data_IF_617789805519
#
_entry.id   IF_617789805519
#
_cell.length_a   1.000
_cell.length_b   1.000
_cell.length_c   1.000
_cell.angle_alpha   90.00
_cell.angle_beta   90.00
_cell.angle_gamma   90.00
#
_symmetry.space_group_name_H-M   'P 1'
#
loop_
_entity.id
_entity.type
_entity.pdbx_description
1 polymer ?
#
# COMPACT_ATOMS: atom_id res chain seq x y z
N UNK A 1 -16.08 33.41 5.22
CA UNK A 1 -17.61 33.15 4.99
C UNK A 1 -17.89 31.98 3.81
N UNK A 2 -17.17 32.42 2.58
CA UNK A 2 -17.52 31.64 1.47
C UNK A 2 -17.24 30.06 1.35
N UNK A 3 -15.67 29.38 2.03
CA UNK A 3 -14.96 28.06 2.21
C UNK A 3 -16.52 27.27 2.65
N UNK A 4 -16.61 27.27 3.85
CA UNK A 4 -17.76 26.77 4.34
C UNK A 4 -19.40 26.88 3.77
N UNK A 5 -19.21 28.41 3.24
CA UNK A 5 -20.85 28.07 2.18
C UNK A 5 -20.82 27.22 1.39
N UNK A 6 -19.56 27.35 0.42
CA UNK A 6 -19.79 26.24 -0.78
C UNK A 6 -19.49 24.89 -0.38
N UNK A 7 -19.22 24.32 1.14
CA UNK A 7 -19.51 23.14 1.30
C UNK A 7 -20.46 23.01 2.05
N UNK A 8 -21.17 23.80 2.69
CA UNK A 8 -22.63 23.75 2.51
C UNK A 8 -23.85 23.80 1.20
N UNK A 9 -23.34 24.45 0.14
CA UNK A 9 -23.95 23.93 -0.99
C UNK A 9 -23.92 22.38 -1.69
N UNK A 10 -23.09 21.27 -1.21
CA UNK A 10 -23.35 20.30 -1.03
C UNK A 10 -24.84 19.38 -0.44
N UNK A 11 -25.71 19.43 -1.29
CA UNK A 11 -26.92 18.71 -1.05
C UNK A 11 -26.44 17.29 -0.89
N UNK A 12 -26.72 16.78 0.53
CA UNK A 12 -26.15 15.98 1.06
C UNK A 12 -27.51 14.62 0.86
N UNK A 13 -28.19 14.83 -0.06
CA UNK A 13 -29.76 13.55 0.31
C UNK A 13 -30.17 13.40 -0.99
N UNK A 14 -29.44 13.64 -2.02
CA UNK A 14 -29.75 13.15 -3.47
C UNK A 14 -29.15 12.05 -4.30
N UNK A 15 -29.63 12.16 -5.66
CA UNK A 15 -29.10 10.62 -6.10
C UNK A 15 -27.73 10.33 -6.95
N UNK A 16 -27.19 11.07 -6.72
CA UNK A 16 -25.91 11.01 -7.44
C UNK A 16 -24.79 11.89 -7.45
N UNK A 17 -23.72 11.78 -6.60
CA UNK A 17 -22.72 12.99 -6.11
C UNK A 17 -21.44 12.76 -6.89
N UNK A 18 -21.74 11.90 -8.38
CA UNK A 18 -20.29 12.41 -9.53
C UNK A 18 -20.71 12.92 -10.57
N UNK A 19 -21.95 13.31 -10.62
CA UNK A 19 -22.51 13.74 -11.94
C UNK A 19 -22.70 15.40 -11.43
N UNK A 20 -23.20 16.38 -12.64
CA UNK A 20 -22.69 17.86 -13.15
C UNK A 20 -23.16 18.99 -11.93
N UNK A 21 -22.50 20.04 -11.85
CA UNK A 21 -23.11 21.09 -11.05
C UNK A 21 -23.82 21.21 -9.77
N UNK A 22 -24.58 20.54 -9.42
CA UNK A 22 -25.03 20.31 -8.08
C UNK A 22 -24.78 19.15 -7.53
N UNK A 23 -23.83 18.87 -6.55
CA UNK A 23 -23.33 17.70 -5.70
C UNK A 23 -24.40 17.17 -4.96
N UNK A 24 -24.87 16.20 -5.72
CA UNK A 24 -26.37 15.45 -4.33
C UNK A 24 -25.54 14.28 -4.30
N UNK A 25 -25.26 14.00 -2.98
CA UNK A 25 -24.87 13.02 -1.99
C UNK A 25 -25.78 11.71 -1.55
N UNK A 26 -25.90 10.44 -2.06
CA UNK A 26 -26.75 9.13 -2.02
C UNK A 26 -26.56 8.46 -0.75
N UNK A 27 -28.09 8.11 -0.21
CA UNK A 27 -28.79 7.22 0.44
C UNK A 27 -28.17 5.82 -0.07
N UNK A 28 -27.44 5.21 0.34
CA UNK A 28 -26.71 3.89 0.02
C UNK A 28 -25.48 3.73 -1.13
N UNK A 29 -25.04 4.72 -1.32
CA UNK A 29 -23.50 5.07 -1.77
C UNK A 29 -22.37 5.49 -0.75
N UNK A 30 -21.53 4.89 -0.59
CA UNK A 30 -20.65 5.47 0.89
C UNK A 30 -20.26 6.52 0.12
N UNK A 31 -20.14 7.88 1.09
CA UNK A 31 -19.88 9.18 0.58
C UNK A 31 -19.32 9.65 2.09
N UNK A 32 -18.78 10.92 1.51
CA UNK A 32 -18.27 11.73 2.98
C UNK A 32 -17.63 12.62 2.40
N UNK A 33 -17.20 14.16 3.23
CA UNK A 33 -17.00 15.22 2.29
C UNK A 33 -15.51 15.47 3.34
N UNK A 34 -14.21 15.24 2.64
CA UNK A 34 -13.19 15.51 3.87
C UNK A 34 -12.38 16.53 3.03
N UNK A 35 -11.41 17.22 4.30
CA UNK A 35 -11.02 18.69 4.38
C UNK A 35 -9.30 17.72 4.42
N UNK A 36 -8.58 18.23 3.46
CA UNK A 36 -7.06 17.87 3.40
C UNK A 36 -6.27 19.57 3.58
N UNK A 37 -5.76 19.22 4.42
CA UNK A 37 -4.42 20.29 5.07
C UNK A 37 -3.16 19.71 5.20
N UNK A 38 -2.33 19.90 4.15
CA UNK A 38 -0.74 19.33 4.30
C UNK A 38 -1.35 17.69 4.26
N UNK A 39 -0.85 17.02 5.11
CA UNK A 39 -0.87 15.66 5.08
C UNK A 39 -2.24 14.74 6.12
N UNK A 40 -2.50 15.50 6.39
CA UNK A 40 -3.89 15.50 7.36
C UNK A 40 -5.28 15.24 6.70
N UNK A 41 -5.79 14.45 6.49
CA UNK A 41 -7.14 14.50 6.15
C UNK A 41 -8.59 13.95 7.23
N UNK A 42 -9.14 14.96 7.44
CA UNK A 42 -9.99 15.28 8.23
C UNK A 42 -11.71 14.79 7.63
N UNK A 43 -12.39 14.41 8.37
CA UNK A 43 -14.32 14.11 7.76
C UNK A 43 -14.80 15.58 8.85
N UNK A 44 -15.04 16.11 7.31
CA UNK A 44 -16.32 17.16 7.40
C UNK A 44 -17.68 16.49 7.50
N UNK A 45 -17.87 15.38 6.64
CA UNK A 45 -19.37 14.74 6.59
C UNK A 45 -19.30 13.15 6.39
N UNK A 46 -19.93 12.28 6.80
CA UNK A 46 -20.14 10.84 6.40
C UNK A 46 -21.70 10.59 6.19
N UNK A 47 -22.13 9.52 5.35
CA UNK A 47 -23.05 9.22 5.22
C UNK A 47 -23.39 7.76 6.00
N UNK A 48 -24.08 7.25 6.24
CA UNK A 48 -24.38 5.92 7.20
C UNK A 48 -23.56 4.65 6.14
N UNK A 49 -23.44 4.91 5.09
CA UNK A 49 -22.93 4.11 4.03
C UNK A 49 -21.30 4.30 4.12
N UNK A 50 -20.92 4.83 4.52
CA UNK A 50 -19.32 5.44 4.87
C UNK A 50 -19.23 5.19 6.04
N UNK A 51 -19.77 5.04 7.02
CA UNK A 51 -19.29 4.38 8.61
C UNK A 51 -19.49 2.90 8.15
N UNK A 52 -19.84 2.29 7.55
CA UNK A 52 -20.23 0.81 7.22
C UNK A 52 -18.95 0.15 6.49
N UNK A 53 -18.44 1.32 5.11
CA UNK A 53 -17.46 1.33 4.78
C UNK A 53 -16.39 1.05 5.57
N UNK A 54 -16.04 2.39 6.62
CA UNK A 54 -14.88 2.94 7.74
C UNK A 54 -15.18 1.19 8.55
N UNK A 55 -16.12 0.92 8.63
CA UNK A 55 -15.82 -0.51 9.67
C UNK A 55 -15.38 -1.58 8.78
N UNK A 56 -15.77 -1.58 7.57
CA UNK A 56 -14.84 -2.82 6.61
C UNK A 56 -13.25 -2.59 6.92
N UNK A 57 -12.82 -1.40 6.74
CA UNK A 57 -11.77 -1.25 7.10
C UNK A 57 -10.71 -2.03 8.79
N UNK A 58 -11.44 -2.08 9.49
CA UNK A 58 -11.32 -2.61 10.97
C UNK A 58 -11.29 -1.67 11.74
N UNK A 59 -11.87 -0.50 11.63
CA UNK A 59 -11.81 0.35 12.80
C UNK A 59 -13.10 0.83 13.13
N UNK A 60 -13.74 1.41 14.09
CA UNK A 60 -15.01 1.79 14.80
C UNK A 60 -15.64 2.70 14.52
N UNK A 61 -14.70 3.68 14.30
CA UNK A 61 -15.49 5.54 14.12
C UNK A 61 -14.36 6.30 12.96
N UNK A 62 -15.20 7.20 13.25
CA UNK A 62 -14.49 8.37 11.99
C UNK A 62 -13.18 8.81 12.67
N UNK A 63 -12.86 9.12 13.89
CA UNK A 63 -11.80 9.53 14.24
C UNK A 63 -10.85 8.65 14.46
N UNK A 64 -10.98 7.26 14.15
CA UNK A 64 -9.91 6.15 13.77
C UNK A 64 -9.82 5.78 12.53
N UNK A 65 -10.53 6.31 11.60
CA UNK A 65 -10.40 5.99 10.14
C UNK A 65 -9.63 7.60 9.84
N UNK A 66 -9.47 8.79 10.55
CA UNK A 66 -8.70 9.60 10.44
C UNK A 66 -7.26 9.31 11.05
N UNK A 67 -7.23 8.45 12.46
CA UNK A 67 -5.71 8.09 12.59
C UNK A 67 -5.11 7.51 11.87
N UNK A 68 -5.89 6.30 11.12
CA UNK A 68 -5.76 5.40 9.90
C UNK A 68 -5.39 6.26 8.68
N UNK A 69 -5.67 7.35 8.39
CA UNK A 69 -4.82 7.87 7.21
C UNK A 69 -4.04 8.94 7.86
N UNK A 70 -3.70 9.18 9.12
CA UNK A 70 -2.42 9.70 9.67
C UNK A 70 -1.49 8.03 9.80
N UNK A 71 -1.71 7.53 10.24
CA UNK A 71 -1.00 6.28 10.17
C UNK A 71 -0.56 5.91 8.61
N UNK A 72 -1.51 5.52 7.82
CA UNK A 72 -0.98 5.62 6.29
C UNK A 72 -0.10 6.33 5.12
N UNK A 73 -0.03 7.75 6.35
CA UNK A 73 0.99 8.70 5.58
C UNK A 73 2.17 8.24 5.54
N UNK A 74 2.78 7.27 6.18
CA UNK A 74 4.08 6.27 6.19
C UNK A 74 3.84 5.51 5.12
N UNK A 75 3.02 5.33 4.70
CA UNK A 75 2.75 4.14 3.62
C UNK A 75 1.99 4.93 1.98
N UNK A 76 1.97 6.40 2.15
CA UNK A 76 1.88 6.96 0.80
C UNK A 76 0.70 7.14 0.44
N UNK A 77 -0.20 6.19 0.65
CA UNK A 77 -1.84 6.53 0.53
C UNK A 77 -2.18 7.97 0.75
N UNK A 78 -1.44 8.70 1.44
CA UNK A 78 -1.80 9.96 1.77
C UNK A 78 -1.64 11.23 0.37
N UNK A 79 -0.63 10.79 -0.27
CA UNK A 79 -0.01 11.26 -1.32
C UNK A 79 -0.86 10.86 -2.66
N UNK A 80 -1.57 9.55 -2.36
CA UNK A 80 -2.59 9.50 -3.81
C UNK A 80 -3.63 9.85 -3.38
N UNK A 81 -4.10 10.17 -2.06
CA UNK A 81 -5.26 11.00 -1.69
C UNK A 81 -5.29 12.27 -2.22
N UNK A 82 -3.60 13.23 -2.01
CA UNK A 82 -3.62 14.30 -2.54
C UNK A 82 -3.44 14.92 -3.81
N UNK A 83 -2.45 14.11 -4.44
CA UNK A 83 -2.59 14.22 -5.99
C UNK A 83 -3.81 14.04 -6.34
N UNK A 84 -4.56 13.02 -5.49
CA UNK A 84 -6.13 12.18 -6.60
C UNK A 84 -7.42 14.12 -6.53
N UNK A 85 -7.19 14.41 -5.29
CA UNK A 85 -7.57 15.78 -4.94
C UNK A 85 -6.99 17.00 -5.78
N UNK A 86 -5.89 16.65 -6.37
CA UNK A 86 -4.94 18.50 -7.53
C UNK A 86 -5.64 18.04 -8.92
N UNK A 87 -5.86 16.60 -9.03
CA UNK A 87 -6.26 15.95 -10.31
C UNK A 87 -7.56 16.58 -10.57
N UNK A 88 -8.35 16.49 -9.47
CA UNK A 88 -9.58 16.23 -9.41
C UNK A 88 -10.18 18.16 -9.68
N UNK A 89 -9.44 18.62 -9.02
CA UNK A 89 -9.31 20.43 -9.27
C UNK A 89 -8.82 20.93 -10.34
N UNK A 90 -7.72 20.58 -10.79
CA UNK A 90 -7.46 21.05 -12.17
C UNK A 90 -8.52 19.97 -13.53
N UNK A 91 -8.76 18.86 -13.52
CA UNK A 91 -9.68 18.67 -14.35
C UNK A 91 -11.19 18.86 -14.41
N UNK A 92 -11.91 19.10 -13.25
CA UNK A 92 -12.89 19.68 -12.98
C UNK A 92 -14.19 18.45 -12.64
N UNK A 93 -13.41 17.75 -12.60
CA UNK A 93 -14.60 16.09 -12.46
C UNK A 93 -13.51 15.01 -11.20
N UNK A 94 -14.48 14.42 -11.60
CA UNK A 94 -14.26 13.02 -10.27
C UNK A 94 -12.87 12.19 -10.62
N UNK A 95 -11.86 12.25 -9.81
CA UNK A 95 -10.81 11.48 -10.47
C UNK A 95 -10.81 10.28 -9.20
N UNK A 96 -10.13 9.23 -9.32
CA UNK A 96 -9.98 8.15 -8.85
C UNK A 96 -8.51 7.43 -9.13
N UNK A 97 -8.47 7.34 -7.42
CA UNK A 97 -7.39 5.80 -7.43
C UNK A 97 -7.54 4.74 -6.57
N UNK A 98 -6.76 3.50 -6.72
CA UNK A 98 -6.68 2.63 -6.09
C UNK A 98 -5.73 2.24 -5.03
N UNK A 99 -6.37 1.74 -4.12
CA UNK A 99 -5.42 1.58 -2.69
C UNK A 99 -5.62 0.49 -1.88
N UNK A 100 -4.41 -0.68 -0.90
CA UNK A 100 -4.74 -1.27 -0.45
C UNK A 100 -4.78 -0.72 1.25
N UNK A 101 -5.82 -0.67 2.24
CA UNK A 101 -5.76 0.05 3.13
C UNK A 101 -6.52 -1.17 4.10
N UNK A 102 -5.47 -1.50 5.02
CA UNK A 102 -5.70 -2.61 5.84
C UNK A 102 -6.39 -3.96 5.38
N UNK A 103 -5.71 -4.29 4.27
CA UNK A 103 -5.98 -5.42 3.82
C UNK A 103 -6.93 -5.95 2.88
N UNK A 104 -8.13 -4.39 3.02
CA UNK A 104 -9.16 -4.52 1.77
C UNK A 104 -8.43 -3.42 0.74
N UNK A 105 -8.73 -4.01 -0.36
CA UNK A 105 -8.53 -2.84 -1.73
C UNK A 105 -9.87 -2.42 -2.30
N UNK A 106 -9.51 -0.95 -1.68
CA UNK A 106 -10.49 0.11 -2.02
C UNK A 106 -10.16 0.78 -3.50
N UNK A 107 -11.32 1.44 -4.17
CA UNK A 107 -10.97 2.60 -4.66
C UNK A 107 -11.72 3.45 -3.86
N UNK A 108 -11.21 4.62 -4.04
CA UNK A 108 -11.40 6.02 -3.49
C UNK A 108 -11.27 6.84 -4.50
N UNK A 109 -12.63 7.82 -5.13
CA UNK A 109 -13.01 8.73 -6.21
C UNK A 109 -13.45 9.85 -5.01
N UNK A 110 -12.14 11.10 -5.84
CA UNK A 110 -12.39 12.46 -5.38
C UNK A 110 -12.88 13.32 -5.78
N UNK A 111 -14.15 14.21 -5.43
CA UNK A 111 -14.78 15.36 -6.59
C UNK A 111 -13.98 16.62 -5.87
N UNK A 112 -13.54 17.42 -6.02
CA UNK A 112 -12.95 18.91 -6.06
C UNK A 112 -14.47 19.72 -5.42
N UNK A 113 -14.25 20.14 -4.18
CA UNK A 113 -15.30 21.06 -3.92
C UNK A 113 -14.88 22.83 -3.97
N UNK A 114 -13.62 23.05 -3.08
CA UNK A 114 -13.35 24.17 -2.94
C UNK A 114 -12.02 24.19 -1.96
N UNK A 115 -11.20 25.40 -2.60
CA UNK A 115 -9.90 25.43 -1.83
C UNK A 115 -9.96 26.74 -1.18
N UNK A 116 -9.32 26.90 0.20
CA UNK A 116 -8.65 28.17 0.68
C UNK A 116 -7.63 28.34 1.30
N UNK A 117 -6.79 28.48 0.64
CA UNK A 117 -5.27 28.33 1.02
C UNK A 117 -4.77 26.83 1.10
N UNK A 118 -4.03 26.58 1.63
CA UNK A 118 -3.65 24.74 1.86
C UNK A 118 -5.17 24.15 2.20
N UNK A 119 -5.82 24.57 2.48
CA UNK A 119 -7.33 23.60 2.91
C UNK A 119 -7.74 23.42 1.55
N UNK A 120 -8.47 22.10 1.09
CA UNK A 120 -8.96 21.26 0.27
C UNK A 120 -9.93 20.91 0.55
N UNK A 121 -11.56 21.07 0.58
CA UNK A 121 -12.06 20.23 0.63
C UNK A 121 -12.59 19.44 -1.16
N UNK A 122 -12.80 18.16 -0.37
CA UNK A 122 -13.20 17.08 -1.50
C UNK A 122 -14.81 16.31 -1.01
N UNK A 123 -15.81 16.15 -2.14
CA UNK A 123 -16.39 14.77 -2.13
C UNK A 123 -15.87 13.56 -2.39
N UNK A 124 -15.87 12.47 -1.37
CA UNK A 124 -15.39 11.15 -1.61
C UNK A 124 -16.05 10.14 -1.66
N UNK A 125 -15.96 9.31 -2.50
CA UNK A 125 -16.75 8.08 -2.56
C UNK A 125 -15.84 6.62 -2.54
N UNK A 126 -15.78 6.52 -1.01
CA UNK A 126 -14.69 5.03 -1.06
C UNK A 126 -16.04 3.88 -1.69
N UNK A 127 -14.79 3.04 -2.39
CA UNK A 127 -15.85 1.50 -3.03
C UNK A 127 -14.63 0.62 -2.44
N UNK A 128 -15.20 -0.80 -1.08
CA UNK A 128 -14.51 -1.82 -1.14
C UNK A 128 -14.78 -2.88 -2.62
N UNK A 129 -13.48 -2.93 -3.26
CA UNK A 129 -13.36 -4.00 -4.47
C UNK A 129 -12.98 -5.44 -4.13
N UNK A 130 -12.82 -5.95 -2.81
CA UNK A 130 -12.16 -6.85 -2.44
C UNK A 130 -12.73 -8.34 -3.23
N UNK A 131 -13.62 -8.10 -2.86
CA UNK A 131 -15.21 -9.17 -3.06
C UNK A 131 -15.06 -9.41 -4.77
N UNK A 132 -15.20 -8.32 -5.32
CA UNK A 132 -14.94 -8.45 -6.75
C UNK A 132 -14.10 -8.38 -7.52
N UNK A 133 -13.00 -8.59 -6.68
CA UNK A 133 -12.07 -9.60 -7.53
C UNK A 133 -12.07 -10.86 -6.61
N UNK A 134 -12.66 -11.09 -5.94
CA UNK A 134 -12.82 -12.78 -5.08
C UNK A 134 -13.79 -13.52 -5.88
N UNK A 135 -15.13 -12.75 -6.71
CA UNK A 135 -15.91 -13.57 -7.15
C UNK A 135 -15.54 -13.64 -8.77
N UNK A 136 -14.13 -12.87 -9.16
CA UNK A 136 -13.64 -13.22 -10.32
C UNK A 136 -12.10 -14.57 -10.19
N UNK A 137 -12.30 -15.51 -9.27
CA UNK A 137 -12.10 -16.19 -8.96
C UNK A 137 -11.37 -17.15 -9.97
N UNK A 138 -10.95 -16.92 -11.02
CA UNK A 138 -10.91 -17.57 -12.03
C UNK A 138 -9.55 -18.18 -12.12
N UNK A 139 -9.07 -19.95 -12.20
CA UNK A 139 -7.82 -20.29 -12.21
C UNK A 139 -6.95 -18.93 -12.22
N UNK A 140 -7.16 -18.30 -13.59
CA UNK A 140 -6.13 -17.54 -14.03
C UNK A 140 -5.45 -16.37 -12.87
N UNK A 141 -6.21 -15.96 -11.88
CA UNK A 141 -5.48 -15.02 -10.86
C UNK A 141 -4.27 -15.92 -10.21
N UNK A 142 -4.44 -16.93 -9.47
CA UNK A 142 -3.71 -17.75 -8.67
C UNK A 142 -2.84 -18.16 -9.74
N UNK A 143 -2.95 -18.62 -10.88
CA UNK A 143 -1.60 -18.63 -11.94
C UNK A 143 -0.67 -17.53 -11.99
N UNK A 144 -1.02 -16.23 -12.40
CA UNK A 144 -0.89 -14.89 -12.33
C UNK A 144 0.13 -14.94 -11.47
N UNK A 145 -0.70 -14.83 -9.72
CA UNK A 145 0.42 -15.06 -8.95
C UNK A 145 1.29 -15.26 -8.56
N UNK A 146 1.34 -16.87 -8.83
CA UNK A 146 2.55 -17.85 -8.83
C UNK A 146 3.31 -17.14 -10.23
N UNK A 147 2.89 -16.80 -11.15
CA UNK A 147 4.03 -15.77 -12.24
C UNK A 147 4.69 -15.08 -11.37
N UNK A 148 4.36 -14.02 -10.87
CA UNK A 148 4.64 -12.96 -9.80
C UNK A 148 5.83 -13.22 -8.47
N UNK A 149 5.10 -14.49 -8.18
CA UNK A 149 6.24 -15.01 -7.16
C UNK A 149 7.58 -15.43 -7.91
N UNK A 150 7.43 -15.86 -8.77
CA UNK A 150 8.76 -16.39 -9.57
C UNK A 150 9.56 -15.58 -10.21
N UNK A 151 9.29 -14.27 -9.80
CA UNK A 151 10.22 -13.35 -10.51
C UNK A 151 11.25 -13.27 -9.07
N UNK A 152 10.51 -13.38 -8.05
CA UNK A 152 11.50 -13.59 -6.87
C UNK A 152 12.31 -14.68 -6.68
N UNK A 153 13.44 -14.86 -5.81
CA UNK A 153 14.08 -16.03 -5.59
C UNK A 153 13.22 -16.23 -4.09
N UNK A 154 12.90 -15.58 -3.11
CA UNK A 154 12.87 -15.24 -1.90
C UNK A 154 11.53 -13.79 -1.54
N UNK A 155 10.85 -14.39 -0.83
CA UNK A 155 9.85 -13.24 -0.31
C UNK A 155 9.98 -13.76 1.48
N UNK A 156 10.10 -12.62 2.31
CA UNK A 156 10.45 -12.97 3.53
C UNK A 156 9.81 -11.75 4.09
N UNK A 157 8.73 -11.64 5.35
CA UNK A 157 8.00 -11.39 6.11
C UNK A 157 8.31 -10.97 7.69
N UNK A 158 9.37 -9.60 8.15
CA UNK A 158 9.12 -9.08 8.48
C UNK A 158 8.25 -8.48 9.86
N UNK A 159 8.07 -8.84 10.87
CA UNK A 159 7.04 -8.46 12.04
C UNK A 159 7.84 -7.32 13.00
N UNK A 160 7.61 -5.94 13.29
CA UNK A 160 8.42 -5.41 13.80
C UNK A 160 7.70 -5.36 15.29
N UNK A 161 7.13 -5.89 15.54
CA UNK A 161 6.12 -6.01 17.17
C UNK A 161 6.95 -6.54 17.83
N UNK A 162 6.74 -7.91 17.26
CA UNK A 162 7.49 -9.37 18.00
C UNK A 162 8.98 -9.18 17.68
N UNK A 163 9.44 -8.55 16.38
CA UNK A 163 11.00 -8.55 16.03
C UNK A 163 11.75 -10.25 15.04
N UNK A 164 9.98 -10.94 15.07
CA UNK A 164 10.10 -12.19 14.16
C UNK A 164 10.17 -11.87 12.46
N UNK A 165 10.44 -13.09 11.97
CA UNK A 165 11.06 -12.74 10.63
C UNK A 165 10.34 -14.40 9.96
N UNK A 166 9.13 -14.19 9.03
CA UNK A 166 8.72 -15.63 8.33
C UNK A 166 9.09 -15.79 6.82
N UNK A 167 9.26 -17.05 6.46
CA UNK A 167 9.88 -16.97 5.34
C UNK A 167 8.30 -17.03 4.42
N UNK A 168 7.45 -16.41 3.19
CA UNK A 168 6.70 -16.43 2.70
C UNK A 168 6.85 -17.62 1.28
N UNK A 169 8.11 -17.71 0.67
CA UNK A 169 8.50 -18.10 -0.35
C UNK A 169 10.17 -18.40 -0.70
N UNK A 170 10.04 -19.42 -1.57
CA UNK A 170 11.28 -19.76 -1.70
C UNK A 170 11.42 -20.71 -2.88
N UNK A 171 12.02 -20.41 -4.06
CA UNK A 171 12.46 -21.16 -5.28
C UNK A 171 13.28 -22.23 -5.09
N UNK A 172 14.40 -22.81 -3.85
CA UNK A 172 14.68 -23.85 -3.53
C UNK A 172 16.31 -23.74 -4.37
N UNK A 173 16.99 -22.84 -3.80
CA UNK A 173 18.63 -22.81 -4.02
C UNK A 173 19.22 -22.21 -2.30
N UNK A 174 18.31 -21.73 -1.53
CA UNK A 174 18.85 -21.10 -0.24
C UNK A 174 17.56 -21.71 1.24
N UNK A 175 18.48 -21.75 2.05
CA UNK A 175 17.53 -22.39 3.26
C UNK A 175 16.57 -21.83 3.59
N UNK A 176 15.58 -22.49 4.21
CA UNK A 176 14.80 -21.13 4.75
C UNK A 176 15.74 -20.64 6.28
N UNK A 177 15.76 -19.44 6.30
CA UNK A 177 16.10 -18.76 7.44
C UNK A 177 15.59 -18.88 8.85
N UNK A 178 13.62 -19.52 8.45
CA UNK A 178 12.86 -19.62 9.76
C UNK A 178 13.04 -21.23 10.35
N UNK A 179 13.81 -22.05 9.63
CA UNK A 179 14.19 -23.13 10.21
C UNK A 179 14.89 -23.16 11.23
N UNK A 180 15.60 -22.12 11.35
CA UNK A 180 16.79 -22.07 12.90
C UNK A 180 15.96 -21.18 14.14
N UNK A 181 15.67 -19.76 13.51
CA UNK A 181 15.54 -18.84 14.39
C UNK A 181 14.70 -17.81 14.10
N UNK A 182 13.42 -17.66 14.83
CA UNK A 182 12.38 -16.40 14.50
C UNK A 182 13.14 -15.11 14.50
N UNK A 183 13.94 -14.72 15.45
CA UNK A 183 14.54 -13.65 16.07
C UNK A 183 15.18 -12.88 14.36
N UNK A 184 14.42 -11.58 14.31
CA UNK A 184 14.83 -11.41 12.82
C UNK A 184 16.44 -10.20 12.53
N UNK A 185 17.21 -9.94 13.36
CA UNK A 185 18.97 -9.77 14.08
C UNK A 185 19.79 -11.09 13.45
N UNK A 186 18.93 -12.05 13.81
CA UNK A 186 19.83 -13.37 13.85
C UNK A 186 19.87 -14.16 12.51
N UNK A 187 18.59 -13.86 12.07
CA UNK A 187 18.13 -14.58 11.03
C UNK A 187 19.07 -13.61 10.05
N UNK A 188 19.12 -12.05 9.84
CA UNK A 188 19.96 -11.45 8.90
C UNK A 188 21.14 -11.91 8.89
N UNK A 189 21.41 -12.01 10.19
CA UNK A 189 23.30 -12.50 10.37
C UNK A 189 23.58 -13.32 9.82
N UNK A 190 22.85 -14.58 9.87
CA UNK A 190 23.21 -16.09 9.40
C UNK A 190 23.04 -15.57 7.65
N UNK A 191 22.12 -15.18 7.35
CA UNK A 191 22.06 -15.07 5.43
C UNK A 191 23.51 -13.95 5.21
N UNK A 192 23.31 -13.21 5.61
CA UNK A 192 24.34 -12.41 5.48
C UNK A 192 25.85 -13.04 4.93
N UNK A 193 26.02 -14.22 6.28
CA UNK A 193 27.15 -14.60 6.04
C UNK A 193 27.38 -16.45 5.64
N UNK A 194 26.10 -16.74 5.10
CA UNK A 194 26.35 -17.66 4.10
C UNK A 194 25.68 -17.38 2.49
N UNK A 195 24.77 -16.69 2.28
CA UNK A 195 24.96 -16.06 0.70
C UNK A 195 25.23 -14.66 0.23
N UNK A 196 25.67 -13.69 1.13
CA UNK A 196 25.40 -12.30 0.53
C UNK A 196 27.60 -12.47 0.61
N UNK A 197 27.79 -11.68 -0.38
CA UNK A 197 29.42 -11.74 -0.76
C UNK A 197 30.19 -10.76 0.16
N UNK A 198 31.63 -11.70 0.64
CA UNK A 198 31.80 -10.79 2.50
C UNK A 198 31.87 -9.00 2.11
N UNK A 199 32.10 -8.52 1.20
CA UNK A 199 32.11 -7.09 0.31
C UNK A 199 30.88 -6.28 1.23
N UNK A 200 29.55 -7.39 1.10
CA UNK A 200 28.87 -6.36 0.64
C UNK A 200 27.88 -6.58 2.17
N UNK A 201 28.17 -7.52 3.15
CA UNK A 201 27.78 -7.97 4.41
C UNK A 201 27.28 -7.16 5.26
N UNK A 202 28.58 -6.24 5.58
CA UNK A 202 27.99 -5.12 6.14
C UNK A 202 27.29 -3.92 6.30
N UNK A 203 27.12 -3.94 4.61
CA UNK A 203 25.78 -3.13 3.92
C UNK A 203 24.28 -3.79 4.07
N UNK A 204 24.58 -5.07 4.02
CA UNK A 204 23.26 -5.71 3.76
C UNK A 204 22.98 -5.84 5.31
N UNK A 205 23.65 -6.10 6.36
CA UNK A 205 23.31 -6.02 8.21
C UNK A 205 22.42 -5.10 8.13
N UNK A 206 23.12 -3.67 7.87
CA UNK A 206 22.91 -2.58 8.34
C UNK A 206 21.40 -2.16 7.45
N UNK A 207 21.21 -2.50 6.00
CA UNK A 207 20.06 -2.14 5.29
C UNK A 207 19.07 -3.12 5.50
N UNK A 208 19.44 -4.26 6.11
CA UNK A 208 18.34 -5.53 7.25
C UNK A 208 17.65 -4.87 8.96
N UNK A 209 18.82 -3.77 8.86
CA UNK A 209 18.28 -2.98 10.74
C UNK A 209 17.17 -2.72 10.40
N UNK A 210 15.82 -3.51 10.89
CA UNK A 210 14.45 -3.29 11.54
C UNK A 210 14.04 -2.44 12.30
N UNK A 211 15.09 -2.34 13.31
CA UNK A 211 15.46 -1.01 14.71
C UNK A 211 14.91 0.41 14.02
N UNK A 212 15.59 0.64 12.66
CA UNK A 212 15.55 1.86 11.91
C UNK A 212 15.43 1.38 10.77
N UNK A 213 14.20 0.74 10.31
CA UNK A 213 13.45 0.68 8.98
C UNK A 213 12.33 2.20 8.87
N UNK A 214 11.77 2.39 9.62
CA UNK A 214 10.97 2.76 9.33
C UNK A 214 11.41 3.96 9.62
N UNK A 215 12.10 5.05 10.55
CA UNK A 215 12.62 6.27 9.62
C UNK A 215 13.23 6.00 8.72
N UNK A 216 14.20 5.18 8.56
CA UNK A 216 14.83 5.18 6.34
C UNK A 216 13.48 5.09 5.54
N UNK A 217 12.55 4.49 5.85
CA UNK A 217 11.28 4.37 4.94
C UNK A 217 11.02 6.25 4.98
N UNK A 218 10.43 6.26 5.42
CA UNK A 218 10.19 8.22 6.05
C UNK A 218 11.13 8.87 5.12
N UNK A 219 12.72 8.74 5.35
CA UNK A 219 12.97 9.72 4.27
C UNK A 219 13.58 9.27 3.20
N UNK A 220 13.08 8.16 3.13
CA UNK A 220 13.13 7.47 1.56
C UNK A 220 11.46 8.22 0.63
N UNK A 221 12.62 8.75 -0.47
CA UNK A 221 11.14 9.13 -1.34
C UNK A 221 9.99 8.01 -2.20
N UNK A 222 10.68 6.73 -2.18
CA UNK A 222 10.09 5.80 -2.66
C UNK A 222 9.17 5.31 -2.07
N UNK A 223 8.02 4.11 -2.62
CA UNK A 223 7.45 3.50 -1.93
C UNK A 223 7.70 2.30 -0.79
N UNK A 224 9.35 2.11 -1.40
CA UNK A 224 9.59 0.65 -0.54
C UNK A 224 11.64 1.31 -0.45
N UNK A 225 11.93 0.71 0.47
CA UNK A 225 13.65 0.85 0.50
C UNK A 225 14.26 -0.05 -0.79
N UNK A 226 15.48 0.09 -1.44
CA UNK A 226 15.58 -0.47 -2.45
C UNK A 226 16.90 -0.88 -2.26
N UNK A 227 18.22 -1.97 -2.53
CA UNK A 227 19.01 -1.85 -2.76
C UNK A 227 19.64 -3.08 -3.33
N UNK A 228 21.15 -3.01 -3.80
CA UNK A 228 21.76 -4.30 -4.45
C UNK A 228 23.12 -5.25 -3.86
N UNK A 229 23.15 -6.44 -3.87
CA UNK A 229 24.16 -7.61 -2.98
C UNK A 229 24.91 -8.24 -3.96
N UNK A 230 25.50 -8.23 -4.09
CA UNK A 230 26.29 -9.74 -4.53
C UNK A 230 25.90 -11.11 -4.13
N UNK A 231 25.82 -12.46 -4.62
CA UNK A 231 25.61 -13.39 -4.05
C UNK A 231 27.33 -13.86 -3.32
N UNK A 232 27.02 -15.16 -2.58
CA UNK A 232 28.06 -15.83 -1.96
C UNK A 232 28.64 -16.49 -2.84
N UNK A 233 28.11 -16.89 -4.30
CA UNK A 233 28.87 -17.90 -5.00
C UNK A 233 29.78 -17.37 -5.92
N UNK A 234 30.71 -18.40 -6.41
CA UNK A 234 32.24 -18.14 -6.67
C UNK A 234 32.10 -17.55 -8.14
N UNK A 235 30.66 -17.02 -9.13
CA UNK A 235 30.31 -16.25 -10.09
C UNK A 235 29.46 -15.56 -8.93
N UNK A 236 29.59 -14.07 -8.69
CA UNK A 236 28.67 -13.32 -7.87
C UNK A 236 27.60 -12.82 -8.46
N UNK A 237 26.22 -13.41 -8.63
CA UNK A 237 25.37 -12.30 -9.30
C UNK A 237 24.84 -11.22 -8.51
N UNK A 238 24.58 -9.99 -9.44
CA UNK A 238 23.90 -8.93 -8.90
C UNK A 238 22.50 -9.84 -8.10
N UNK A 239 22.23 -9.00 -7.35
CA UNK A 239 20.98 -9.06 -6.30
C UNK A 239 20.33 -7.57 -6.32
N UNK A 240 18.73 -7.75 -6.47
CA UNK A 240 18.14 -6.77 -6.13
C UNK A 240 17.09 -7.12 -5.02
N UNK A 241 17.09 -6.48 -3.85
CA UNK A 241 16.33 -6.46 -2.61
C UNK A 241 15.38 -5.17 -2.33
N UNK A 242 14.64 -5.85 -1.93
CA UNK A 242 13.05 -4.15 -1.80
C UNK A 242 12.63 -4.99 -0.34
N UNK A 243 12.61 -3.57 0.36
CA UNK A 243 12.01 -3.68 1.79
C UNK A 243 10.80 -3.08 1.72
N UNK A 244 9.50 -3.37 1.31
CA UNK A 244 8.30 -2.86 1.17
C UNK A 244 7.30 -3.17 2.53
N UNK A 245 6.87 -1.72 2.94
CA UNK A 245 6.25 -1.71 3.96
C UNK A 245 4.84 -1.75 3.69
N UNK A 246 3.87 -2.51 4.68
CA UNK A 246 2.65 -2.48 4.97
C UNK A 246 2.17 -2.54 5.90
N UNK A 247 0.94 -2.38 6.54
CA UNK A 247 0.02 -2.31 7.83
C UNK A 247 -1.01 -3.31 7.62
N UNK A 248 -1.14 -4.04 8.45
CA UNK A 248 -2.28 -5.06 9.12
C UNK A 248 -3.14 -4.74 10.44
N UNK A 249 -3.74 -4.06 10.46
CA UNK A 249 -4.47 -3.50 11.50
C UNK A 249 -3.78 -2.23 12.05
N UNK A 250 -3.15 -2.73 13.59
CA UNK A 250 -2.09 -2.01 14.41
C UNK A 250 -0.42 -2.46 14.29
N UNK A 251 -0.75 -3.39 13.57
CA UNK A 251 0.73 -3.90 12.55
C UNK A 251 1.40 -3.55 12.01
N UNK A 252 2.94 -3.02 12.04
CA UNK A 252 4.10 -1.99 11.13
C UNK A 252 4.65 -3.94 10.27
N UNK A 253 4.49 -3.71 9.35
CA UNK A 253 5.18 -5.35 8.74
C UNK A 253 6.14 -5.12 7.81
N UNK A 254 7.35 -5.34 7.21
CA UNK A 254 8.16 -5.18 6.00
C UNK A 254 8.06 -6.71 5.48
N UNK A 255 7.23 -6.53 4.52
CA UNK A 255 8.01 -8.23 3.44
C UNK A 255 9.72 -7.47 2.21
N UNK A 256 10.33 -8.31 2.30
CA UNK A 256 11.34 -8.29 1.70
C UNK A 256 11.71 -9.18 0.80
N UNK A 257 11.39 -8.35 -0.29
CA UNK A 257 11.27 -9.21 -1.56
C UNK A 257 12.61 -8.87 -2.77
N UNK A 258 13.56 -10.42 -2.84
CA UNK A 258 14.53 -10.79 -3.36
C UNK A 258 14.46 -11.13 -4.96
N UNK A 259 15.13 -10.33 -5.40
CA UNK A 259 15.09 -11.26 -7.01
C UNK A 259 16.80 -10.74 -7.62
N UNK A 260 16.70 -11.53 -8.98
CA UNK A 260 18.15 -11.57 -9.33
C UNK A 260 17.90 -10.21 -10.47
N UNK A 261 19.36 -9.66 -11.28
CA UNK A 261 18.99 -8.07 -11.74
C UNK A 261 18.69 -8.96 -13.54
N UNK A 262 19.30 -10.18 -13.44
CA UNK A 262 19.28 -10.43 -14.83
C UNK A 262 17.98 -10.90 -15.22
N UNK A 263 17.13 -11.33 -14.36
CA UNK A 263 15.82 -11.61 -14.50
C UNK A 263 14.74 -10.23 -14.93
N UNK A 264 15.15 -9.30 -14.48
CA UNK A 264 14.13 -7.88 -15.04
C UNK A 264 14.60 -7.54 -16.61
N UNK A 265 15.36 -8.05 -17.38
CA UNK A 265 15.40 -7.87 -18.95
C UNK A 265 14.61 -8.90 -19.59
N UNK A 266 13.92 -9.62 -18.94
CA UNK A 266 12.97 -11.01 -19.79
C UNK A 266 11.67 -10.31 -19.23
N UNK A 267 11.89 -9.92 -17.96
CA UNK A 267 10.51 -8.91 -17.82
C UNK A 267 9.98 -7.89 -18.62
N UNK A 268 11.04 -7.12 -18.81
CA UNK A 268 10.49 -5.82 -19.51
C UNK A 268 9.96 -6.44 -20.75
N UNK A 269 9.92 -7.44 -21.51
CA UNK A 269 9.37 -7.41 -22.68
C UNK A 269 7.73 -8.10 -22.36
N UNK A 270 7.49 -8.64 -21.25
CA UNK A 270 6.32 -9.60 -20.62
C UNK A 270 5.33 -8.44 -19.93
N UNK A 271 5.69 -7.19 -18.95
CA UNK A 271 4.90 -6.84 -17.83
C UNK A 271 4.70 -5.18 -18.14
N UNK A 272 3.80 -5.38 -19.75
CA UNK A 272 3.11 -3.86 -19.92
C UNK A 272 1.95 -4.20 -19.73
N UNK A 273 0.99 -4.46 -19.16
CA UNK A 273 -0.38 -4.62 -18.46
C UNK A 273 -0.87 -5.68 -16.94
N UNK A 274 0.15 -6.21 -17.02
CA UNK A 274 -0.16 -7.32 -15.43
C UNK A 274 -0.41 -6.90 -13.96
N UNK A 275 1.06 -6.44 -13.95
CA UNK A 275 1.61 -6.36 -12.32
C UNK A 275 0.83 -5.63 -11.62
N UNK A 276 -0.33 -4.90 -12.05
CA UNK A 276 -1.19 -3.81 -11.22
C UNK A 276 -2.02 -4.94 -10.66
N UNK A 277 -2.52 -5.99 -10.99
CA UNK A 277 -3.68 -6.75 -10.99
C UNK A 277 -2.87 -8.08 -9.75
N UNK A 278 -1.54 -7.90 -10.00
CA UNK A 278 -1.11 -9.18 -9.22
C UNK A 278 -0.76 -8.74 -8.14
N UNK A 279 -0.38 -7.33 -8.01
CA UNK A 279 -0.09 -6.30 -6.41
C UNK A 279 -1.48 -6.65 -5.52
N UNK A 280 -2.78 -6.18 -6.38
CA UNK A 280 -4.20 -6.95 -5.61
C UNK A 280 -4.23 -7.89 -5.10
N UNK A 281 -3.88 -9.13 -5.96
CA UNK A 281 -3.87 -10.44 -5.28
C UNK A 281 -3.14 -11.27 -4.37
N UNK A 282 -2.10 -10.76 -4.51
CA UNK A 282 -1.22 -10.88 -2.90
C UNK A 282 -1.68 -10.21 -2.13
N UNK A 283 -1.65 -8.87 -1.84
CA UNK A 283 -2.87 -8.36 -0.96
C UNK A 283 -4.12 -8.56 -0.18
N UNK A 284 -4.69 -9.58 -0.64
CA UNK A 284 -5.95 -10.23 -0.37
C UNK A 284 -6.05 -11.49 -0.09
N UNK A 285 -5.07 -12.04 -0.17
CA UNK A 285 -4.60 -13.32 0.72
C UNK A 285 -3.90 -13.62 2.04
N UNK A 286 -3.11 -12.30 2.02
CA UNK A 286 -2.43 -11.79 3.25
C UNK A 286 -3.24 -11.51 4.44
N UNK A 287 -4.98 -11.13 4.56
CA UNK A 287 -5.70 -10.76 5.48
C UNK A 287 -6.54 -12.21 6.03
N UNK A 288 -5.64 -13.07 5.87
CA UNK A 288 -6.72 -14.78 6.15
C UNK A 288 -5.71 -15.37 7.44
#
# INVERSE_FOLDING_TARGET
RSYFEKIGEVNVLGSAPLESRQLEVTHGIPTGIIEIEGRSVRFLYVNDACKEFIGSLGVHNVQEAERLFAALSRLRIIDLVIQTAERSEKSGRAESFEGLINGVLCTISLRFIVRNGERVACVMVPKNITGSLATRQDEDTDKLLLYVLRLFFRIDLFNLNDGTVKNIYLTAKQERITDYKEISREAVQHYSEHYIAERDREKFRRYYDMSTVEDRLLESRGAALIEYFHSADQDPVLQKYYLIPFQVGEQFKVLSCCMEVGTTRELARFLDVEVLEIAKAIAANAAH
#
